data_IF_812426956419
#
_entry.id   IF_812426956419
#
_cell.length_a   1.000
_cell.length_b   1.000
_cell.length_c   1.000
_cell.angle_alpha   90.00
_cell.angle_beta   90.00
_cell.angle_gamma   90.00
#
_symmetry.space_group_name_H-M   'P 1'
#
loop_
_entity.id
_entity.type
_entity.pdbx_description
1 polymer ?
#
# COMPACT_ATOMS: atom_id res chain seq x y z
N UNK A 1 5.64 8.84 -15.76
CA UNK A 1 5.58 7.74 -14.65
C UNK A 1 4.89 8.47 -13.87
N UNK A 2 5.54 10.27 -13.33
CA UNK A 2 4.92 10.82 -12.69
C UNK A 2 3.37 10.89 -12.31
N UNK A 3 2.87 10.78 -13.47
CA UNK A 3 1.65 10.99 -12.93
C UNK A 3 0.96 9.10 -12.20
N UNK A 4 1.00 8.22 -13.03
CA UNK A 4 1.09 7.31 -12.34
C UNK A 4 1.48 7.22 -10.91
N UNK A 5 2.44 7.53 -10.46
CA UNK A 5 2.99 7.42 -8.83
C UNK A 5 2.36 8.36 -8.17
N UNK A 6 1.52 10.05 -8.94
CA UNK A 6 0.98 10.85 -8.01
C UNK A 6 -0.56 9.92 -7.78
N UNK A 7 -1.31 9.42 -8.55
CA UNK A 7 -2.34 8.59 -8.58
C UNK A 7 -2.29 7.58 -7.54
N UNK A 8 -1.31 6.66 -7.69
CA UNK A 8 -1.14 5.82 -6.75
C UNK A 8 -1.01 6.42 -4.63
N UNK A 9 0.02 7.44 -4.64
CA UNK A 9 0.60 8.09 -3.74
C UNK A 9 -1.09 9.24 -2.90
N UNK A 10 -2.11 9.42 -4.28
CA UNK A 10 -3.30 10.25 -3.65
C UNK A 10 -4.67 9.02 -3.38
N UNK A 11 -4.54 8.26 -4.27
CA UNK A 11 -5.67 6.92 -4.10
C UNK A 11 -5.26 6.20 -3.52
N UNK A 12 -4.32 5.25 -3.06
CA UNK A 12 -3.91 4.24 -2.70
C UNK A 12 -5.31 3.18 -1.66
N UNK A 13 -5.46 4.47 -0.90
CA UNK A 13 -6.61 4.26 0.33
C UNK A 13 -7.66 3.72 -0.73
N UNK A 14 -8.14 3.71 -1.26
CA UNK A 14 -9.18 3.61 -2.52
C UNK A 14 -8.69 2.13 -3.07
N UNK A 15 -10.23 1.41 -2.12
CA UNK A 15 -9.93 -0.16 -2.50
C UNK A 15 -10.33 -0.62 -3.41
N UNK A 16 -10.55 -0.23 -4.88
CA UNK A 16 -11.10 0.08 -6.17
C UNK A 16 -9.72 0.22 -6.93
N UNK A 17 -8.76 1.28 -6.21
CA UNK A 17 -7.58 1.36 -6.94
C UNK A 17 -7.00 0.26 -7.96
N UNK A 18 -7.04 0.01 -9.33
CA UNK A 18 -6.48 -0.33 -10.38
C UNK A 18 -5.71 0.13 -11.43
N UNK A 19 -4.83 -1.18 -12.27
CA UNK A 19 -4.42 -0.91 -13.09
C UNK A 19 -5.30 -0.38 -14.09
N UNK A 20 -6.66 -0.77 -14.29
CA UNK A 20 -7.77 -0.59 -15.20
C UNK A 20 -8.09 1.29 -14.40
N UNK A 21 -8.18 1.40 -13.80
CA UNK A 21 -8.82 2.62 -13.50
C UNK A 21 -7.62 3.66 -13.22
N UNK A 22 -6.16 3.25 -13.35
CA UNK A 22 -5.44 4.20 -13.63
C UNK A 22 -5.05 4.85 -14.73
N UNK A 23 -4.69 3.62 -16.01
CA UNK A 23 -5.83 3.94 -17.08
C UNK A 23 -6.38 4.81 -17.87
N UNK A 24 -7.72 4.22 -17.44
CA UNK A 24 -8.52 5.22 -17.79
C UNK A 24 -8.52 6.60 -17.55
N UNK A 25 -7.80 6.67 -16.25
CA UNK A 25 -7.64 8.32 -16.15
C UNK A 25 -6.67 8.86 -17.03
N UNK A 26 -5.57 8.22 -17.14
CA UNK A 26 -4.64 8.55 -18.31
C UNK A 26 -5.19 8.38 -19.74
N UNK A 27 -6.61 7.94 -20.48
CA UNK A 27 -6.98 7.62 -21.42
C UNK A 27 -6.03 6.70 -22.32
N UNK A 28 -5.63 5.81 -21.55
CA UNK A 28 -4.63 5.11 -22.25
C UNK A 28 -5.20 3.50 -21.88
N UNK A 29 -4.57 2.36 -22.93
CA UNK A 29 -5.03 0.67 -22.62
C UNK A 29 -4.19 0.42 -21.14
N UNK A 30 -4.80 -0.21 -20.38
CA UNK A 30 -3.75 -0.55 -19.58
C UNK A 30 -3.12 -1.56 -19.61
N UNK A 31 -2.78 -2.19 -21.03
CA UNK A 31 -1.65 -3.25 -21.30
C UNK A 31 -0.62 -2.35 -21.51
N UNK A 32 -0.77 -0.89 -21.94
CA UNK A 32 0.21 -0.07 -22.67
C UNK A 32 0.69 0.51 -21.31
N UNK A 33 -0.06 0.96 -20.23
CA UNK A 33 0.58 1.65 -19.13
C UNK A 33 0.84 0.95 -17.98
N UNK A 34 0.70 -0.60 -18.03
CA UNK A 34 1.54 -1.37 -17.26
C UNK A 34 3.07 -1.64 -17.48
N UNK A 35 3.15 -1.93 -18.60
CA UNK A 35 3.93 -2.20 -19.58
C UNK A 35 5.35 -1.16 -19.41
N UNK A 36 4.87 -0.35 -19.59
CA UNK A 36 5.61 1.18 -19.55
C UNK A 36 6.25 1.45 -18.40
N UNK A 37 4.85 1.15 -17.26
CA UNK A 37 5.13 1.39 -15.69
C UNK A 37 6.47 0.48 -15.34
N UNK A 38 6.47 -0.60 -15.40
CA UNK A 38 7.33 -1.83 -15.39
C UNK A 38 8.58 -1.86 -15.98
N UNK A 39 8.65 -0.96 -17.02
CA UNK A 39 9.55 -0.90 -18.05
C UNK A 39 10.60 0.65 -17.11
N UNK A 40 10.10 1.39 -16.83
CA UNK A 40 10.43 2.93 -16.22
C UNK A 40 11.04 1.90 -14.57
N UNK A 41 10.32 1.56 -13.66
CA UNK A 41 10.78 1.31 -12.35
C UNK A 41 11.09 0.25 -11.57
N UNK A 42 10.78 -0.76 -12.71
CA UNK A 42 11.20 -2.01 -12.10
C UNK A 42 9.87 -3.20 -11.86
N UNK A 43 8.37 -2.27 -11.29
CA UNK A 43 7.74 -3.17 -10.49
C UNK A 43 6.73 -2.55 -11.32
N UNK A 44 5.56 -3.95 -11.05
CA UNK A 44 4.27 -3.51 -11.62
C UNK A 44 3.23 -2.73 -10.76
N UNK A 45 2.31 -2.18 -11.70
CA UNK A 45 1.34 -1.05 -10.50
C UNK A 45 0.65 -1.78 -9.45
N UNK A 46 0.53 -3.25 -9.69
CA UNK A 46 0.13 -3.26 -8.54
C UNK A 46 0.90 -3.92 -7.58
N UNK A 47 2.15 -4.01 -7.32
CA UNK A 47 3.48 -4.15 -6.36
C UNK A 47 3.08 -2.44 -5.61
N UNK A 48 2.86 -1.66 -6.52
CA UNK A 48 3.68 -0.05 -5.60
C UNK A 48 2.42 -0.12 -5.16
N UNK A 49 1.28 -0.09 -5.82
CA UNK A 49 0.38 0.48 -5.02
C UNK A 49 -0.05 -0.31 -3.39
N UNK A 50 0.45 -1.51 -3.52
CA UNK A 50 0.34 -2.61 -2.42
C UNK A 50 1.72 -1.81 -1.62
N UNK A 51 2.74 -1.48 -2.12
CA UNK A 51 3.79 -0.98 -1.20
C UNK A 51 3.26 0.67 -0.58
N UNK A 52 2.34 1.52 -1.20
CA UNK A 52 2.30 2.38 -0.90
C UNK A 52 0.93 2.21 0.20
N UNK A 53 0.46 1.28 0.06
CA UNK A 53 -0.81 0.68 1.48
C UNK A 53 -0.01 0.48 2.80
N UNK A 54 0.96 -0.56 2.49
CA UNK A 54 2.10 -0.96 3.51
C UNK A 54 2.75 0.30 4.09
N UNK A 55 3.50 1.14 3.37
CA UNK A 55 3.92 2.04 3.83
C UNK A 55 2.72 3.54 4.81
N UNK A 56 1.62 3.52 4.46
CA UNK A 56 0.30 4.29 5.04
C UNK A 56 0.25 3.69 6.34
N UNK A 57 0.08 2.21 6.54
CA UNK A 57 -0.44 1.34 7.50
C UNK A 57 0.81 1.71 8.34
N UNK A 58 1.89 1.23 8.24
CA UNK A 58 3.43 1.78 9.13
C UNK A 58 2.89 2.55 9.61
N UNK A 59 2.82 3.75 8.99
CA UNK A 59 2.64 5.24 9.54
C UNK A 59 1.55 5.22 10.52
N UNK A 60 0.22 4.73 10.40
CA UNK A 60 -0.56 4.47 11.18
C UNK A 60 -0.98 3.75 12.51
N UNK A 61 0.26 2.75 12.14
CA UNK A 61 0.76 1.69 13.32
C UNK A 61 1.44 2.53 14.30
N UNK A 62 1.81 3.33 14.27
CA UNK A 62 2.58 4.13 14.88
C UNK A 62 2.36 5.38 15.69
N UNK A 63 0.95 6.01 14.71
CA UNK A 63 1.03 7.54 14.80
C UNK A 63 -0.09 7.40 15.29
N UNK A 64 -1.08 6.30 15.56
CA UNK A 64 -2.80 6.28 15.88
C UNK A 64 -2.32 4.69 17.20
N UNK A 65 -3.57 4.75 17.79
CA UNK A 65 -4.43 4.08 18.35
C UNK A 65 -5.39 3.22 17.91
N UNK A 66 -5.91 3.13 16.72
CA UNK A 66 -6.56 2.41 16.05
C UNK A 66 -6.01 0.84 16.20
N UNK A 67 -7.13 0.07 16.08
CA UNK A 67 -7.51 -1.43 15.78
C UNK A 67 -6.77 -1.98 14.52
N UNK A 68 -6.08 -2.91 14.32
CA UNK A 68 -4.99 -3.42 13.31
C UNK A 68 -5.83 -3.45 11.95
N UNK A 69 -7.09 -4.25 12.43
CA UNK A 69 -8.17 -4.06 11.18
C UNK A 69 -8.73 -2.84 10.77
N UNK A 70 -8.73 -1.53 11.96
CA UNK A 70 -9.31 -0.57 11.00
C UNK A 70 -8.04 0.01 10.12
N UNK A 71 -6.67 -0.24 10.47
CA UNK A 71 -6.04 0.03 9.64
C UNK A 71 -5.82 -0.06 8.11
N UNK A 72 -5.77 -1.54 8.25
CA UNK A 72 -6.02 -2.47 7.02
C UNK A 72 -7.14 -2.29 5.76
N UNK A 73 -8.36 -1.55 7.21
CA UNK A 73 -9.52 -0.91 5.93
C UNK A 73 -8.85 0.47 5.16
N UNK A 74 -8.48 1.16 6.58
CA UNK A 74 -8.33 2.63 6.09
C UNK A 74 -7.40 2.55 4.93
N UNK A 75 -6.12 2.15 4.70
CA UNK A 75 -5.40 1.76 3.64
C UNK A 75 -5.66 1.41 2.41
N UNK A 76 -6.64 0.46 2.22
CA UNK A 76 -7.31 0.21 1.17
C UNK A 76 -7.05 -1.34 0.74
N UNK A 77 -6.71 -2.15 2.23
CA UNK A 77 -6.98 -3.35 1.44
C UNK A 77 -7.87 -4.00 1.77
N UNK A 78 -8.61 -4.84 1.05
CA UNK A 78 -10.24 -5.51 0.78
C UNK A 78 -10.48 -6.66 2.13
N UNK A 79 -9.06 -7.08 2.89
CA UNK A 79 -8.93 -8.56 3.36
C UNK A 79 -7.95 -8.04 4.30
N UNK A 80 -8.62 -8.44 5.91
CA UNK A 80 -7.14 -8.50 6.74
C UNK A 80 -6.41 -9.29 6.68
N UNK A 81 -7.18 -10.49 6.43
CA UNK A 81 -5.70 -11.99 6.12
C UNK A 81 -4.50 -11.66 5.07
N UNK A 82 -5.44 -10.93 3.65
CA UNK A 82 -4.00 -10.03 2.76
C UNK A 82 -3.31 -9.85 3.32
N UNK A 83 -3.69 -8.53 4.12
CA UNK A 83 -2.87 -7.07 4.62
C UNK A 83 -2.00 -8.30 5.80
N UNK A 84 -2.32 -8.63 6.50
CA UNK A 84 -1.65 -9.24 7.41
C UNK A 84 0.06 -10.09 6.76
N UNK A 85 -0.61 -10.14 5.70
CA UNK A 85 0.46 -11.68 5.16
C UNK A 85 1.18 -10.78 3.93
N UNK A 86 1.00 -9.67 3.50
CA UNK A 86 1.60 -8.77 3.08
C UNK A 86 2.39 -8.16 3.77
N UNK A 87 1.78 -7.71 4.91
CA UNK A 87 3.37 -6.60 5.60
C UNK A 87 3.71 -7.98 6.37
N UNK A 88 3.58 -9.27 6.76
CA UNK A 88 4.50 -9.79 7.50
C UNK A 88 5.64 -10.02 6.49
N UNK A 89 5.30 -10.46 5.19
CA UNK A 89 6.44 -10.77 4.04
C UNK A 89 6.99 -9.46 3.81
N UNK A 90 7.05 -8.45 3.81
CA UNK A 90 7.41 -7.22 3.44
C UNK A 90 8.68 -6.57 4.57
N UNK A 91 7.84 -7.01 5.93
CA UNK A 91 8.54 -6.21 7.18
C UNK A 91 9.29 -7.40 7.78
N UNK A 92 8.77 -8.29 7.16
CA UNK A 92 9.63 -9.60 8.64
C UNK A 92 9.46 -9.98 9.79
N UNK A 93 7.91 -8.95 10.08
CA UNK A 93 7.35 -9.26 11.41
C UNK A 93 5.52 -8.56 11.27
N UNK A 94 5.15 -9.40 11.94
CA UNK A 94 3.23 -8.94 11.97
C UNK A 94 3.04 -7.53 12.42
N UNK A 95 1.90 -7.00 11.93
CA UNK A 95 1.68 -5.54 11.88
C UNK A 95 1.67 -5.67 13.67
N UNK A 96 1.23 -6.52 14.29
CA UNK A 96 0.95 -5.97 16.36
C UNK A 96 2.56 -6.31 16.25
N UNK A 97 3.40 -7.17 16.16
CA UNK A 97 4.65 -6.80 16.79
C UNK A 97 5.28 -5.68 16.14
N UNK A 98 4.51 -5.29 15.21
CA UNK A 98 5.73 -3.89 14.44
C UNK A 98 5.00 -2.52 15.66
N UNK A 99 4.06 -2.88 15.37
CA UNK A 99 3.78 -2.09 16.72
C UNK A 99 4.24 -1.97 17.78
N UNK A 100 4.25 -2.70 18.66
CA UNK A 100 5.01 -3.44 19.88
C UNK A 100 6.21 -2.89 20.15
N UNK A 101 7.23 -3.52 18.79
CA UNK A 101 8.85 -2.92 18.40
C UNK A 101 8.72 -1.73 19.05
N UNK A 102 8.11 -0.82 18.69
CA UNK A 102 8.54 0.71 18.22
C UNK A 102 7.81 1.19 19.83
N UNK A 103 6.85 1.09 20.09
CA UNK A 103 6.15 1.32 21.48
C UNK A 103 7.02 1.32 23.00
N UNK A 104 7.70 -0.16 22.63
CA UNK A 104 8.86 -0.43 23.45
C UNK A 104 10.09 0.37 23.32
N UNK A 105 10.30 0.78 22.04
CA UNK A 105 12.08 1.15 22.28
C UNK A 105 11.05 3.03 22.23
N UNK A 106 10.42 3.63 22.12
CA UNK A 106 10.07 4.87 23.10
C UNK A 106 9.89 4.92 24.02
N UNK A 107 9.32 4.22 25.30
CA UNK A 107 9.72 3.57 26.35
C UNK A 107 11.02 3.77 26.92
N UNK A 108 11.66 3.25 26.43
CA UNK A 108 13.15 3.40 26.92
C UNK A 108 13.95 4.65 26.36
#
# INVERSE_FOLDING_TARGET
>A
MDKVNHIIATESSNKNLSLNMIADSLAMSPDYVGKLFKKYTGKSIVTRINEERIEKAKRMLLETRLPINDISDKVGFTTDKYFFALFKKMNGITPSEYRKKHLIQENE
#
